data_IF_189259910356
#
_entry.id   IF_189259910356
#
_cell.length_a   1.000
_cell.length_b   1.000
_cell.length_c   1.000
_cell.angle_alpha   90.00
_cell.angle_beta   90.00
_cell.angle_gamma   90.00
#
_symmetry.space_group_name_H-M   'P 1'
#
loop_
_entity.id
_entity.type
_entity.pdbx_description
1 polymer ?
#
# COMPACT_ATOMS: atom_id res chain seq x y z
N UNK A 1 11.58 27.95 16.35
CA UNK A 1 11.95 26.87 17.25
C UNK A 1 10.72 26.06 17.26
N UNK A 2 10.53 24.65 17.01
CA UNK A 2 9.45 23.70 17.78
C UNK A 2 8.08 23.86 17.08
N UNK A 3 8.03 23.18 15.21
CA UNK A 3 6.67 22.52 14.83
C UNK A 3 7.36 21.30 14.04
N UNK A 4 8.68 21.31 13.40
CA UNK A 4 8.43 20.42 12.45
C UNK A 4 8.21 19.04 13.64
N UNK A 5 8.90 18.64 14.71
CA UNK A 5 8.57 17.75 15.28
C UNK A 5 7.17 17.35 15.43
N UNK A 6 6.37 18.14 15.99
CA UNK A 6 5.01 17.61 16.14
C UNK A 6 4.32 17.40 14.78
N UNK A 7 4.80 17.96 13.70
CA UNK A 7 3.75 17.73 12.74
C UNK A 7 4.10 16.17 12.14
N UNK A 8 5.89 15.71 12.04
CA UNK A 8 6.70 14.26 12.10
C UNK A 8 5.57 13.08 12.69
N UNK A 9 5.42 13.75 14.10
CA UNK A 9 4.65 12.83 15.00
C UNK A 9 3.17 12.70 15.16
N UNK A 10 2.67 13.91 14.63
CA UNK A 10 1.03 13.16 13.75
C UNK A 10 1.18 12.28 12.79
N UNK A 11 2.12 12.32 11.82
CA UNK A 11 2.20 12.06 10.46
C UNK A 11 2.83 10.61 11.16
N UNK A 12 3.55 10.01 12.04
CA UNK A 12 3.89 8.67 12.44
C UNK A 12 2.20 8.40 13.16
N UNK A 13 1.68 8.98 13.73
CA UNK A 13 0.76 8.51 14.38
C UNK A 13 -0.65 7.95 13.58
N UNK A 14 -0.53 9.01 12.36
CA UNK A 14 -1.69 8.45 11.06
C UNK A 14 -1.14 7.01 10.42
N UNK A 15 -0.10 6.92 10.64
CA UNK A 15 0.85 5.50 10.03
C UNK A 15 0.65 4.89 10.72
N UNK A 16 0.82 4.69 11.78
CA UNK A 16 1.05 3.91 13.06
C UNK A 16 -0.88 3.30 12.85
N UNK A 17 -1.60 3.93 13.08
CA UNK A 17 -3.14 4.22 13.04
C UNK A 17 -3.61 2.75 11.55
N UNK A 18 -2.82 3.48 10.36
CA UNK A 18 -3.02 2.86 9.60
C UNK A 18 -2.41 1.50 9.88
N UNK A 19 -1.29 1.24 9.91
CA UNK A 19 -0.32 0.39 9.93
C UNK A 19 -1.27 -1.12 11.25
N UNK A 20 -1.69 -0.55 12.35
CA UNK A 20 -2.26 -1.79 12.42
C UNK A 20 -3.46 -2.15 12.39
N UNK A 21 -4.52 -1.63 11.67
CA UNK A 21 -5.88 -1.96 10.99
C UNK A 21 -5.49 -2.91 9.68
N UNK A 22 -4.16 -3.29 9.06
CA UNK A 22 -4.12 -3.95 7.89
C UNK A 22 -3.58 -5.00 7.88
N UNK A 23 -3.51 -5.58 9.09
CA UNK A 23 -2.91 -7.32 9.03
C UNK A 23 -4.36 -8.26 8.97
N UNK A 24 -5.42 -7.40 8.95
CA UNK A 24 -6.55 -8.09 8.31
C UNK A 24 -7.24 -7.76 6.70
N UNK A 25 -6.45 -6.67 6.05
CA UNK A 25 -6.86 -6.17 4.97
C UNK A 25 -5.98 -6.94 4.09
N UNK A 26 -4.83 -7.41 3.67
CA UNK A 26 -4.31 -8.45 2.79
C UNK A 26 -4.75 -9.38 2.35
N UNK A 27 -5.43 -10.59 3.26
CA UNK A 27 -6.50 -11.86 3.33
C UNK A 27 -7.43 -11.35 2.89
N UNK A 28 -7.88 -9.76 3.15
CA UNK A 28 -9.32 -9.74 2.45
C UNK A 28 -9.29 -8.78 1.07
N UNK A 29 -8.35 -8.12 0.18
CA UNK A 29 -7.74 -7.95 -0.41
C UNK A 29 -8.03 -9.33 -2.17
N UNK A 30 -6.94 -9.94 -1.76
CA UNK A 30 -6.13 -11.27 -2.31
C UNK A 30 -7.42 -12.46 -2.13
N UNK A 31 -7.55 -13.63 -3.06
CA UNK A 31 -7.13 -15.03 -2.94
C UNK A 31 -5.86 -15.35 -2.45
N UNK A 32 -6.16 -16.49 -2.38
CA UNK A 32 -4.90 -17.34 -1.40
C UNK A 32 -3.80 -17.78 -2.54
N UNK A 33 -2.42 -17.34 -2.95
CA UNK A 33 -1.29 -17.11 -3.73
C UNK A 33 -2.38 -16.15 -5.22
N UNK A 34 -3.51 -15.26 -5.25
CA UNK A 34 -3.61 -14.93 -5.90
C UNK A 34 -3.14 -12.84 -6.13
N UNK A 35 -2.80 -12.30 -6.68
CA UNK A 35 -2.19 -10.98 -6.60
C UNK A 35 -3.70 -9.92 -7.00
N UNK A 36 -4.25 -10.24 -8.12
CA UNK A 36 -5.82 -9.95 -8.70
C UNK A 36 -6.90 -9.04 -7.26
N UNK A 37 -6.83 -8.06 -7.50
CA UNK A 37 -7.76 -7.41 -6.14
C UNK A 37 -9.36 -7.93 -6.39
N UNK A 38 -9.54 -8.50 -5.36
CA UNK A 38 -11.29 -8.89 -5.06
C UNK A 38 -12.15 -7.39 -5.47
N UNK A 39 -13.17 -7.75 -6.46
CA UNK A 39 -14.32 -6.34 -6.95
C UNK A 39 -14.82 -5.69 -5.91
N UNK A 40 -15.19 -6.83 -4.65
CA UNK A 40 -15.74 -5.87 -3.71
C UNK A 40 -14.51 -5.10 -2.63
N UNK A 41 -12.98 -5.16 -2.85
CA UNK A 41 -12.62 -4.56 -2.31
C UNK A 41 -11.96 -3.58 -3.01
N UNK A 42 -11.71 -3.19 -4.51
CA UNK A 42 -11.62 -2.49 -5.33
C UNK A 42 -12.15 -0.88 -4.71
N UNK A 43 -13.76 -1.10 -4.57
CA UNK A 43 -15.00 0.10 -4.18
C UNK A 43 -14.53 0.27 -2.58
N UNK A 44 -14.02 -0.34 -1.53
CA UNK A 44 -13.10 0.27 -0.60
C UNK A 44 -11.85 1.05 -0.27
N UNK A 45 -11.13 0.38 -1.38
CA UNK A 45 -9.62 0.64 -1.84
C UNK A 45 -9.95 2.06 -2.26
N UNK A 46 -11.09 2.27 -3.09
CA UNK A 46 -11.14 3.68 -3.92
C UNK A 46 -11.71 4.73 -3.19
N UNK A 47 -12.81 4.16 -1.71
CA UNK A 47 -12.97 5.49 -0.64
C UNK A 47 -11.80 5.98 -0.37
N UNK A 48 -10.99 4.07 0.04
CA UNK A 48 -9.90 4.33 1.28
C UNK A 48 -8.81 5.89 0.47
N UNK A 49 -8.12 5.22 -0.65
CA UNK A 49 -7.20 6.16 -1.18
C UNK A 49 -7.70 7.24 -1.49
N UNK A 50 -9.36 7.79 -1.90
CA UNK A 50 -9.26 9.42 -2.04
C UNK A 50 -9.47 10.15 -1.40
N UNK A 51 -9.75 9.40 0.03
CA UNK A 51 -9.81 10.54 1.36
C UNK A 51 -8.27 10.51 2.30
N UNK A 52 -7.67 9.35 1.87
CA UNK A 52 -6.27 9.30 1.80
C UNK A 52 -5.28 10.14 1.34
N UNK A 53 -5.22 10.88 -0.14
CA UNK A 53 -4.48 11.54 -0.85
C UNK A 53 -5.54 12.79 -0.52
N UNK A 54 -6.40 13.38 -0.48
CA UNK A 54 -7.09 14.50 0.16
C UNK A 54 -6.20 14.86 1.47
N UNK A 55 -5.94 14.30 2.48
CA UNK A 55 -5.43 14.41 3.76
C UNK A 55 -3.85 14.88 3.51
N UNK A 56 -3.12 13.70 2.75
CA UNK A 56 -2.13 13.91 2.32
C UNK A 56 -1.48 15.23 1.28
N UNK A 57 -2.54 15.75 0.36
CA UNK A 57 -2.05 16.73 -0.27
C UNK A 57 -2.78 18.28 0.49
N UNK A 58 -3.09 18.13 1.78
CA UNK A 58 -2.88 19.30 1.64
C UNK A 58 -2.20 20.16 2.29
N UNK A 59 -2.28 21.46 2.47
CA UNK A 59 -1.32 22.28 2.66
C UNK A 59 0.06 22.03 3.91
N UNK A 60 -0.37 21.62 4.72
CA UNK A 60 0.55 21.77 6.08
C UNK A 60 1.12 20.00 5.89
N UNK A 61 0.86 18.91 4.78
CA UNK A 61 1.77 18.17 4.62
C UNK A 61 2.32 17.55 3.11
N UNK A 62 1.79 18.02 2.05
CA UNK A 62 1.69 17.72 0.70
C UNK A 62 3.24 17.61 0.50
N UNK A 63 4.44 18.57 1.47
CA UNK A 63 5.66 19.19 1.46
C UNK A 63 7.03 18.14 2.03
N UNK A 64 6.09 17.65 3.01
CA UNK A 64 6.61 17.10 3.99
C UNK A 64 6.60 15.42 3.57
N UNK A 65 6.19 15.07 2.95
CA UNK A 65 6.06 13.56 2.61
C UNK A 65 7.01 13.65 1.50
N UNK A 66 7.72 12.66 1.66
CA UNK A 66 8.83 12.12 0.93
C UNK A 66 8.48 11.19 0.33
N UNK A 67 7.72 10.40 0.72
CA UNK A 67 7.28 8.73 -0.08
C UNK A 67 5.85 7.97 0.51
N UNK A 68 5.48 7.51 -0.52
CA UNK A 68 4.07 6.42 -0.24
C UNK A 68 4.57 5.47 -0.47
N UNK A 69 4.74 4.39 0.41
CA UNK A 69 4.90 2.98 0.04
C UNK A 69 3.48 2.23 -0.50
N UNK A 70 3.45 1.14 -1.67
CA UNK A 70 2.68 -0.29 -1.93
C UNK A 70 3.33 -1.21 -1.14
N UNK A 71 2.61 -1.57 0.46
CA UNK A 71 3.88 -2.95 0.31
C UNK A 71 2.86 -4.35 0.02
N UNK A 72 3.44 -5.00 -0.52
CA UNK A 72 2.60 -6.79 -0.83
C UNK A 72 2.98 -7.40 0.15
N UNK A 73 2.11 -7.98 0.86
CA UNK A 73 2.44 -9.38 1.75
C UNK A 73 1.63 -10.56 1.53
N UNK A 74 2.33 -11.56 1.88
CA UNK A 74 1.97 -13.15 1.54
C UNK A 74 1.68 -14.16 2.28
N UNK A 75 0.93 -14.46 2.35
CA UNK A 75 0.39 -15.82 3.96
C UNK A 75 1.44 -16.70 3.73
N UNK A 76 1.10 -17.74 4.87
CA UNK A 76 2.08 -18.99 4.42
C UNK A 76 1.94 -20.20 3.53
N UNK A 77 2.77 -20.50 3.15
CA UNK A 77 3.25 -21.54 2.97
C UNK A 77 2.46 -22.02 0.93
N UNK A 78 3.59 -22.24 0.27
CA UNK A 78 3.11 -22.98 -0.99
C UNK A 78 2.90 -24.19 -0.80
N UNK A 79 2.30 -25.41 -0.61
CA UNK A 79 1.79 -26.67 -0.73
C UNK A 79 2.39 -27.05 -1.82
N UNK A 80 2.90 -26.77 -2.56
CA UNK A 80 3.48 -27.44 -3.69
C UNK A 80 4.74 -27.42 -3.85
N UNK A 81 5.79 -26.72 -3.20
CA UNK A 81 6.89 -26.17 -3.45
C UNK A 81 7.91 -27.19 -3.29
N UNK A 82 8.95 -27.32 -3.90
CA UNK A 82 10.16 -28.22 -4.09
C UNK A 82 11.67 -27.57 -3.25
N UNK A 83 11.17 -26.88 -3.01
CA UNK A 83 12.52 -26.52 -2.00
C UNK A 83 12.53 -24.90 -1.08
N UNK A 84 13.09 -24.47 -0.20
CA UNK A 84 13.03 -23.56 0.47
C UNK A 84 13.25 -22.07 -0.08
N UNK A 85 14.13 -22.42 -1.54
CA UNK A 85 14.54 -21.45 -2.51
C UNK A 85 12.89 -20.90 -3.00
N UNK A 86 12.32 -22.08 -4.03
CA UNK A 86 11.26 -22.22 -4.35
C UNK A 86 10.06 -21.37 -3.88
N UNK A 87 10.14 -21.25 -2.66
CA UNK A 87 8.84 -20.64 -1.50
C UNK A 87 9.41 -19.50 -1.55
N UNK A 88 10.74 -19.10 -1.12
CA UNK A 88 11.03 -18.06 -1.06
C UNK A 88 10.86 -17.19 -2.30
N UNK A 89 11.12 -17.37 -3.66
CA UNK A 89 10.96 -16.75 -5.00
C UNK A 89 9.77 -16.84 -5.26
N UNK A 90 8.90 -17.56 -4.93
CA UNK A 90 7.41 -17.37 -5.22
C UNK A 90 6.50 -16.30 -3.95
N UNK A 91 7.03 -16.58 -2.82
CA UNK A 91 6.40 -15.55 -2.03
C UNK A 91 6.87 -14.04 -2.30
N UNK A 92 8.19 -13.58 -3.02
CA UNK A 92 8.96 -12.43 -3.12
C UNK A 92 8.26 -11.90 -4.65
N UNK A 93 7.63 -13.00 -5.66
CA UNK A 93 7.13 -12.52 -6.86
C UNK A 93 5.23 -12.39 -6.81
N UNK A 94 4.89 -12.81 -5.74
CA UNK A 94 3.50 -12.70 -5.53
C UNK A 94 3.50 -11.51 -4.60
N UNK A 95 4.51 -10.93 -3.57
CA UNK A 95 4.43 -9.49 -2.80
C UNK A 95 4.26 -8.98 -4.31
N UNK A 96 5.54 -8.69 -4.79
CA UNK A 96 5.75 -7.70 -6.06
C UNK A 96 4.47 -7.58 -6.83
N UNK A 97 3.61 -8.47 -7.16
CA UNK A 97 2.82 -8.63 -8.29
C UNK A 97 1.50 -8.00 -7.25
N UNK A 98 1.28 -8.49 -6.04
CA UNK A 98 0.19 -7.73 -5.00
C UNK A 98 0.44 -6.43 -5.00
N UNK A 99 1.75 -5.52 -4.85
CA UNK A 99 1.85 -4.18 -4.45
C UNK A 99 1.92 -3.22 -5.59
N UNK A 100 1.92 -3.87 -6.97
CA UNK A 100 1.83 -3.63 -8.27
C UNK A 100 0.36 -3.80 -8.91
N UNK A 101 -0.41 -4.50 -8.47
CA UNK A 101 -1.83 -4.66 -9.06
C UNK A 101 -2.40 -3.36 -7.84
N UNK A 102 -2.07 -2.94 -6.65
CA UNK A 102 -3.09 -2.32 -5.50
C UNK A 102 -2.48 -0.74 -6.44
N UNK A 103 -1.28 -0.73 -6.27
CA UNK A 103 -0.54 0.30 -7.16
C UNK A 103 -1.20 0.99 -8.44
N UNK A 104 -1.58 0.29 -8.90
CA UNK A 104 -1.99 0.53 -10.50
C UNK A 104 -3.38 0.49 -10.36
N UNK A 105 -3.98 -0.10 -9.64
CA UNK A 105 -5.65 0.64 -9.46
C UNK A 105 -5.41 1.18 -8.61
N UNK A 106 -5.10 2.00 -7.47
CA UNK A 106 -4.83 3.62 -6.99
C UNK A 106 -5.38 4.55 -7.86
N UNK A 107 -4.02 4.18 -9.02
CA UNK A 107 -3.69 5.38 -10.07
C UNK A 107 -4.63 5.37 -10.96
N UNK A 108 -5.00 4.25 -11.28
CA UNK A 108 -6.38 4.36 -12.02
C UNK A 108 -7.79 5.12 -11.79
N UNK A 109 -8.06 5.28 -10.45
CA UNK A 109 -8.94 5.89 -9.73
C UNK A 109 -9.35 7.07 -10.25
N UNK A 110 -10.28 7.29 -11.35
CA UNK A 110 -10.99 8.49 -11.88
C UNK A 110 -11.81 9.84 -10.66
N UNK A 111 -11.31 9.57 -9.50
CA UNK A 111 -11.62 10.17 -8.74
C UNK A 111 -10.71 11.69 -8.64
N UNK A 112 -11.53 12.70 -9.02
CA UNK A 112 -10.77 14.23 -9.14
C UNK A 112 -9.55 14.60 -7.93
N UNK A 113 -9.62 14.09 -6.82
CA UNK A 113 -9.04 14.14 -6.01
C UNK A 113 -7.76 13.47 -6.25
N UNK A 114 -7.56 12.23 -6.66
CA UNK A 114 -6.64 11.20 -7.13
C UNK A 114 -6.21 11.78 -8.61
N UNK A 115 -7.05 12.21 -9.39
CA UNK A 115 -6.99 12.61 -11.01
C UNK A 115 -5.97 14.23 -10.71
N UNK A 116 -6.20 15.05 -10.14
CA UNK A 116 -5.95 16.20 -9.81
C UNK A 116 -4.28 16.49 -8.80
N UNK A 117 -3.94 15.11 -8.52
CA UNK A 117 -2.44 14.56 -7.62
C UNK A 117 -1.50 13.53 -8.55
N UNK A 118 -2.55 13.58 -9.67
CA UNK A 118 -1.59 12.20 -10.41
C UNK A 118 0.03 12.88 -10.37
N UNK A 119 0.26 13.57 -10.67
CA UNK A 119 1.82 14.26 -11.21
C UNK A 119 2.54 13.68 -9.81
N UNK A 120 1.92 14.38 -9.06
CA UNK A 120 2.55 14.39 -7.32
C UNK A 120 2.56 13.28 -6.64
N UNK A 121 1.65 12.43 -6.95
CA UNK A 121 1.79 10.65 -6.71
C UNK A 121 3.17 9.84 -7.70
N UNK A 122 3.19 10.45 -9.19
CA UNK A 122 4.11 9.88 -10.37
C UNK A 122 6.12 9.92 -9.31
N UNK A 123 5.83 10.96 -8.06
CA UNK A 123 6.78 11.52 -7.73
C UNK A 123 7.12 10.59 -6.26
N UNK A 124 6.51 10.17 -5.73
CA UNK A 124 6.39 10.04 -4.46
C UNK A 124 5.96 8.18 -4.30
N UNK A 125 5.45 7.78 -5.08
CA UNK A 125 4.83 6.45 -4.88
C UNK A 125 5.43 5.69 -5.68
N UNK A 126 5.65 4.66 -4.31
CA UNK A 126 6.94 3.26 -5.44
C UNK A 126 6.23 2.22 -4.63
N UNK A 127 6.39 1.03 -5.16
CA UNK A 127 6.00 -0.29 -4.88
C UNK A 127 7.20 -1.54 -4.46
N UNK A 128 6.35 -1.84 -3.42
CA UNK A 128 7.69 -2.35 -2.26
C UNK A 128 7.37 -3.98 -1.49
N UNK A 129 8.09 -4.70 -1.77
CA UNK A 129 8.14 -6.34 -1.39
C UNK A 129 8.88 -6.86 -0.16
N UNK A 130 7.89 -7.14 0.74
CA UNK A 130 8.38 -7.39 1.81
C UNK A 130 8.18 -9.18 2.12
N UNK A 131 9.43 -9.68 2.67
CA UNK A 131 9.27 -11.30 3.38
C UNK A 131 9.40 -11.51 4.37
N UNK A 132 8.53 -11.83 5.67
CA UNK A 132 9.18 -11.76 7.00
C UNK A 132 9.26 -13.35 6.63
N UNK A 133 10.96 -13.67 8.00
CA UNK A 133 11.55 -14.52 8.25
C UNK A 133 11.17 -14.91 9.54
N UNK A 134 10.12 -15.70 9.46
CA UNK A 134 9.99 -16.73 10.60
C UNK A 134 11.38 -16.92 11.16
#
# INVERSE_FOLDING_TARGET
MVKVEEQMQVMKDIAIEYRDTKANLNEALFEVSESEIKNEFKVVLKDFFSRYIKILTAAEYKNEILELRVEGHTSDSWLNARSEEEIYLKHMQLSQNRAYEVLSYCYSIEDKTVVNNRIWLQNILEPMAWHFHN
#
